data_IF_440106551347
#
_entry.id   IF_440106551347
#
_cell.length_a   1.000
_cell.length_b   1.000
_cell.length_c   1.000
_cell.angle_alpha   90.00
_cell.angle_beta   90.00
_cell.angle_gamma   90.00
#
_symmetry.space_group_name_H-M   'P 1'
#
loop_
_entity.id
_entity.type
_entity.pdbx_description
1 polymer ?
#
# COMPACT_ATOMS: atom_id res chain seq x y z
N UNK A 1 -5.21 -6.87 -8.15
CA UNK A 1 -5.06 -6.60 -6.61
C UNK A 1 -4.20 -7.95 -5.62
N UNK A 2 -3.50 -7.47 -4.98
CA UNK A 2 -2.34 -8.11 -4.52
C UNK A 2 -3.07 -8.26 -2.68
N UNK A 3 -2.88 -10.00 -2.46
CA UNK A 3 -3.78 -10.20 -0.89
C UNK A 3 -2.35 -10.19 -0.27
N UNK A 4 -2.55 -9.59 1.17
CA UNK A 4 -1.74 -9.77 1.71
C UNK A 4 -2.05 -10.32 2.90
N UNK A 5 -1.50 -11.33 3.67
CA UNK A 5 -1.71 -12.15 4.88
C UNK A 5 -1.28 -11.59 6.19
N UNK A 6 -2.40 -10.65 6.99
CA UNK A 6 -1.72 -9.77 8.04
C UNK A 6 -1.36 -10.84 9.57
N UNK A 7 -2.24 -12.17 9.38
CA UNK A 7 -2.21 -12.98 10.28
C UNK A 7 -0.61 -13.56 10.69
N UNK A 8 0.02 -13.90 9.17
CA UNK A 8 1.46 -14.07 8.91
C UNK A 8 2.08 -12.66 9.10
N UNK A 9 1.98 -11.79 9.49
CA UNK A 9 2.16 -10.11 9.20
C UNK A 9 3.57 -9.71 7.86
N UNK A 10 3.01 -10.27 7.08
CA UNK A 10 3.59 -10.30 5.50
C UNK A 10 3.73 -8.34 5.01
N UNK A 11 3.05 -7.96 5.82
CA UNK A 11 3.09 -6.18 5.82
C UNK A 11 4.20 -5.60 6.54
N UNK A 12 5.04 -6.66 7.33
CA UNK A 12 6.50 -6.34 7.59
C UNK A 12 7.46 -7.17 7.23
N UNK A 13 7.16 -7.48 5.97
CA UNK A 13 8.51 -8.34 5.09
C UNK A 13 9.38 -7.11 4.45
N UNK A 14 10.75 -7.31 4.20
CA UNK A 14 11.28 -6.33 3.61
C UNK A 14 10.74 -5.87 2.29
N UNK A 15 10.53 -6.77 1.43
CA UNK A 15 9.77 -6.70 0.00
C UNK A 15 8.59 -5.59 0.37
N UNK A 16 7.91 -6.02 1.56
CA UNK A 16 6.28 -5.06 1.69
C UNK A 16 6.90 -3.75 2.55
N UNK A 17 7.69 -3.82 2.91
CA UNK A 17 8.06 -2.17 3.37
C UNK A 17 9.06 -1.38 1.96
N UNK A 18 9.67 -2.12 1.49
CA UNK A 18 10.54 -1.12 0.30
C UNK A 18 9.53 -0.49 -0.09
N UNK A 19 8.09 -0.95 -0.26
CA UNK A 19 6.94 0.03 -1.12
C UNK A 19 6.22 0.83 0.08
N UNK A 20 6.13 0.45 1.65
CA UNK A 20 5.51 1.37 2.13
C UNK A 20 6.23 0.88 3.98
N UNK A 21 6.76 2.45 3.88
CA UNK A 21 7.95 1.40 5.10
C UNK A 21 7.40 1.89 6.68
N UNK A 22 6.26 2.26 6.90
CA UNK A 22 4.51 2.16 7.62
C UNK A 22 4.04 0.50 7.89
N UNK A 23 4.31 -0.15 6.78
CA UNK A 23 3.72 -1.45 6.83
C UNK A 23 2.64 -1.18 7.13
N UNK A 24 1.60 -0.85 6.51
CA UNK A 24 0.50 -0.23 6.59
C UNK A 24 -0.31 -0.78 4.93
N UNK A 25 -1.44 -1.33 5.08
CA UNK A 25 -2.46 -2.52 4.16
C UNK A 25 -3.74 -0.93 4.40
N UNK A 26 -4.02 -0.53 3.28
CA UNK A 26 -4.22 -0.98 2.16
C UNK A 26 -2.68 0.84 1.57
N UNK A 27 -2.20 -0.30 0.75
CA UNK A 27 -1.12 0.78 -0.41
C UNK A 27 -1.11 0.12 -1.44
N UNK A 28 -0.95 1.23 -2.56
CA UNK A 28 -1.49 1.56 -4.15
C UNK A 28 0.01 2.14 -4.66
N UNK A 29 0.41 1.11 -5.95
CA UNK A 29 1.53 1.91 -6.70
C UNK A 29 0.93 2.79 -7.56
N UNK A 30 0.64 3.60 -7.69
CA UNK A 30 0.00 4.21 -8.94
C UNK A 30 1.35 4.86 -10.06
N UNK A 31 1.71 4.35 -11.37
CA UNK A 31 2.81 5.12 -12.13
C UNK A 31 4.18 4.51 -11.20
N UNK A 32 4.55 5.57 -11.08
CA UNK A 32 5.65 5.97 -10.29
C UNK A 32 5.99 6.61 -8.88
N UNK A 33 4.72 6.36 -8.40
CA UNK A 33 4.13 7.04 -7.43
C UNK A 33 3.61 5.97 -6.07
N UNK A 34 3.97 5.98 -4.83
CA UNK A 34 3.11 5.13 -3.91
C UNK A 34 2.34 5.65 -3.24
N UNK A 35 1.14 5.74 -3.05
CA UNK A 35 0.22 6.08 -2.51
C UNK A 35 -0.50 5.08 -1.64
N UNK A 36 -0.76 6.03 0.43
CA UNK A 36 -0.89 5.06 1.23
C UNK A 36 -2.16 5.77 1.75
N UNK A 37 -2.56 5.63 2.80
CA UNK A 37 -3.57 5.62 3.27
C UNK A 37 -4.86 5.71 2.58
N UNK A 38 -6.16 5.38 3.60
CA UNK A 38 -7.51 5.07 2.27
C UNK A 38 -7.96 6.23 2.00
N UNK A 39 -7.96 7.39 2.54
CA UNK A 39 -8.71 8.77 2.25
C UNK A 39 -7.53 9.31 0.85
N UNK A 40 -6.45 9.55 0.56
CA UNK A 40 -5.53 9.86 -0.10
C UNK A 40 -5.50 8.67 -1.61
N UNK A 41 -5.88 7.45 -1.26
CA UNK A 41 -6.32 6.34 -2.18
C UNK A 41 -7.62 6.68 -3.14
N UNK A 42 -8.25 7.05 -1.97
CA UNK A 42 -9.61 7.36 -2.55
C UNK A 42 -9.60 8.48 -3.78
N UNK A 43 -9.10 9.90 -3.46
CA UNK A 43 -8.58 11.02 -3.51
C UNK A 43 -7.84 10.82 -4.98
N UNK A 44 -6.95 9.93 -5.00
CA UNK A 44 -5.77 9.84 -6.36
C UNK A 44 -6.76 9.34 -7.36
N UNK A 45 -7.22 7.94 -6.65
CA UNK A 45 -8.11 7.18 -7.59
C UNK A 45 -9.64 7.99 -8.37
N UNK A 46 -9.69 8.87 -7.66
CA UNK A 46 -11.33 10.11 -7.86
C UNK A 46 -10.27 11.11 -9.20
N UNK A 47 -9.27 11.81 -9.10
CA UNK A 47 -8.71 12.35 -9.87
C UNK A 47 -8.44 11.90 -11.72
N UNK A 48 -8.44 10.30 -11.28
CA UNK A 48 -8.31 9.22 -13.04
C UNK A 48 -9.23 10.01 -14.29
#
# INVERSE_FOLDING_TARGET
>A
MHPIDLEKERQRTPEFLAINPRGKSPTIVHGTSVVTEQGAIYQDLAEL
#
